data_IF_671143010150
#
_entry.id   IF_671143010150
#
_cell.length_a   1.000
_cell.length_b   1.000
_cell.length_c   1.000
_cell.angle_alpha   90.00
_cell.angle_beta   90.00
_cell.angle_gamma   90.00
#
_symmetry.space_group_name_H-M   'P 1'
#
loop_
_entity.id
_entity.type
_entity.pdbx_description
1 polymer ?
#
# COMPACT_ATOMS: atom_id res chain seq x y z
N UNK A 1 32.56 -28.73 44.71
CA UNK A 1 31.32 -28.46 44.48
C UNK A 1 30.77 -27.29 43.88
N UNK A 2 30.19 -27.51 42.75
CA UNK A 2 30.13 -26.25 41.31
C UNK A 2 28.39 -25.61 42.06
N UNK A 3 28.49 -24.31 42.73
CA UNK A 3 27.15 -24.15 42.35
C UNK A 3 26.88 -22.50 41.01
N UNK A 4 26.65 -23.59 39.91
CA UNK A 4 26.29 -22.42 38.79
C UNK A 4 24.84 -22.36 39.21
N UNK A 5 24.51 -21.40 39.01
CA UNK A 5 23.54 -21.15 37.92
C UNK A 5 21.81 -19.91 38.74
N UNK A 6 22.05 -18.88 37.38
CA UNK A 6 20.87 -18.21 37.04
C UNK A 6 20.74 -16.59 38.29
N UNK A 7 20.84 -15.92 38.16
CA UNK A 7 19.77 -14.60 38.31
C UNK A 7 18.82 -14.79 37.06
N UNK A 8 17.84 -14.90 36.71
CA UNK A 8 17.17 -14.39 35.24
C UNK A 8 17.20 -12.60 35.51
N UNK A 9 18.04 -12.64 35.02
CA UNK A 9 18.45 -10.66 35.03
C UNK A 9 17.29 -10.54 34.43
N UNK A 10 16.08 -9.74 34.59
CA UNK A 10 15.31 -9.11 33.91
C UNK A 10 15.29 -8.96 32.30
N UNK A 11 14.87 -9.30 31.48
CA UNK A 11 14.73 -8.79 30.02
C UNK A 11 14.92 -7.38 29.97
N UNK A 12 16.02 -6.45 29.65
CA UNK A 12 16.22 -5.18 28.72
C UNK A 12 14.53 -5.37 27.89
N UNK A 13 13.74 -4.22 28.50
CA UNK A 13 12.73 -3.98 27.22
C UNK A 13 13.93 -2.86 26.03
N UNK A 14 14.29 -4.49 25.13
CA UNK A 14 14.92 -3.90 23.44
C UNK A 14 13.26 -2.59 22.91
N UNK A 15 14.44 -1.92 23.00
CA UNK A 15 13.28 -0.21 22.81
C UNK A 15 12.64 -0.86 21.46
N UNK A 16 11.72 -0.76 21.63
CA UNK A 16 10.47 -0.91 20.13
C UNK A 16 10.83 -0.04 18.98
N UNK A 17 11.57 -0.68 18.24
CA UNK A 17 11.73 -0.81 16.22
C UNK A 17 10.58 -0.36 16.19
N UNK A 18 9.81 1.10 16.52
CA UNK A 18 9.31 1.48 15.44
C UNK A 18 9.54 1.47 13.72
N UNK A 19 9.42 0.77 13.78
CA UNK A 19 10.08 0.12 12.18
C UNK A 19 8.91 0.89 11.40
N UNK A 20 9.27 2.30 10.81
CA UNK A 20 8.73 2.96 9.82
C UNK A 20 7.93 2.12 8.74
N UNK A 21 6.84 1.63 8.65
CA UNK A 21 6.93 0.91 7.01
C UNK A 21 6.76 1.60 6.17
N UNK A 22 7.58 1.39 5.20
CA UNK A 22 7.67 2.10 3.86
C UNK A 22 6.31 2.70 3.23
N UNK A 23 6.31 3.70 3.21
CA UNK A 23 5.18 4.33 2.55
C UNK A 23 4.68 3.13 1.33
N UNK A 24 5.07 2.78 0.35
CA UNK A 24 5.14 1.74 -0.66
C UNK A 24 4.55 0.51 0.03
N UNK A 25 4.84 0.27 1.41
CA UNK A 25 4.58 -0.87 1.55
C UNK A 25 2.93 -1.12 2.34
N UNK A 26 2.87 0.65 2.68
CA UNK A 26 1.71 0.54 3.38
C UNK A 26 0.44 0.81 2.24
N UNK A 27 0.75 1.15 0.99
CA UNK A 27 -0.31 1.18 -0.11
C UNK A 27 -0.69 -0.20 -0.64
N UNK A 28 0.43 -1.28 -0.75
CA UNK A 28 0.31 -2.59 -1.24
C UNK A 28 -0.29 -3.44 -0.56
N UNK A 29 -0.05 -3.28 1.06
CA UNK A 29 -0.72 -4.07 2.22
C UNK A 29 -1.96 -3.86 2.79
N UNK A 30 -3.08 -2.58 1.80
CA UNK A 30 -4.61 -2.29 1.21
C UNK A 30 -5.35 -2.78 0.69
N UNK A 31 -5.89 -3.83 0.46
CA UNK A 31 -6.69 -4.67 -0.67
C UNK A 31 -7.37 -3.72 -1.36
N UNK A 32 -7.74 -2.70 -0.11
CA UNK A 32 -9.01 -1.79 -1.25
C UNK A 32 -8.51 -0.76 -1.43
N UNK A 33 -7.16 -0.09 -1.49
CA UNK A 33 -6.36 0.56 -2.34
C UNK A 33 -5.79 -0.18 -3.58
N UNK A 34 -5.79 -1.24 -3.20
CA UNK A 34 -5.26 -2.26 -4.66
C UNK A 34 -6.40 -2.07 -5.29
N UNK A 35 -7.72 -2.77 -4.96
CA UNK A 35 -9.16 -3.05 -5.97
C UNK A 35 -9.61 -1.29 -6.70
N UNK A 36 -9.20 -0.53 -5.56
CA UNK A 36 -9.53 0.87 -6.18
C UNK A 36 -8.83 1.52 -7.26
N UNK A 37 -7.30 1.17 -7.34
CA UNK A 37 -6.32 1.48 -8.48
C UNK A 37 -6.45 0.59 -9.83
N UNK A 38 -7.11 -0.71 -9.26
CA UNK A 38 -7.30 -1.72 -10.05
C UNK A 38 -8.38 -1.31 -11.12
N UNK A 39 -9.91 -0.73 -10.51
CA UNK A 39 -10.60 -0.40 -11.25
C UNK A 39 -10.63 1.38 -12.14
N UNK A 40 -10.07 2.18 -10.87
CA UNK A 40 -10.36 3.22 -11.41
C UNK A 40 -8.87 3.86 -12.33
N UNK A 41 -8.40 2.79 -12.78
CA UNK A 41 -7.16 3.52 -13.75
C UNK A 41 -8.21 2.88 -14.75
N UNK A 42 -8.35 1.93 -15.17
CA UNK A 42 -9.29 1.34 -16.39
C UNK A 42 -10.48 2.27 -16.62
N UNK A 43 -11.12 2.65 -15.83
CA UNK A 43 -12.27 3.76 -15.44
C UNK A 43 -11.95 4.65 -16.23
N UNK A 44 -10.59 5.35 -15.70
CA UNK A 44 -10.18 6.81 -15.93
C UNK A 44 -9.94 6.39 -17.18
N UNK A 45 -9.30 5.63 -17.87
CA UNK A 45 -8.76 5.61 -18.97
C UNK A 45 -9.76 5.44 -20.25
N UNK A 46 -11.02 4.63 -19.83
CA UNK A 46 -11.88 4.42 -20.51
C UNK A 46 -12.76 5.60 -20.89
N UNK A 47 -12.91 6.39 -19.86
CA UNK A 47 -13.54 7.99 -19.54
C UNK A 47 -12.90 8.62 -20.43
N UNK A 48 -11.62 8.84 -20.16
CA UNK A 48 -10.86 9.93 -21.05
C UNK A 48 -10.67 9.61 -22.97
N UNK A 49 -10.49 8.22 -22.65
CA UNK A 49 -10.93 7.91 -24.51
C UNK A 49 -11.91 8.14 -24.56
N UNK A 50 -12.82 7.77 -24.42
CA UNK A 50 -14.20 7.96 -24.73
C UNK A 50 -14.99 8.89 -24.89
N UNK A 51 -14.63 10.26 -24.14
CA UNK A 51 -14.78 11.78 -24.43
C UNK A 51 -13.83 11.87 -25.66
N UNK A 52 -12.76 12.06 -25.55
CA UNK A 52 -11.75 12.02 -26.76
C UNK A 52 -12.57 11.39 -28.04
N UNK A 53 -12.70 10.30 -28.23
CA UNK A 53 -13.48 9.86 -29.57
C UNK A 53 -14.81 10.23 -29.79
N UNK A 54 -15.97 10.81 -28.69
CA UNK A 54 -17.47 11.91 -28.66
C UNK A 54 -16.47 13.06 -29.44
N UNK A 55 -15.54 13.73 -28.57
CA UNK A 55 -15.19 15.19 -29.26
C UNK A 55 -14.32 14.74 -30.91
N UNK A 56 -13.99 13.73 -31.17
CA UNK A 56 -13.04 13.90 -32.18
C UNK A 56 -14.66 13.42 -33.45
N UNK A 57 -15.76 13.05 -32.95
CA UNK A 57 -16.85 12.61 -34.47
C UNK A 57 -17.26 14.18 -34.91
N UNK A 58 -17.20 14.71 -36.18
CA UNK A 58 -17.46 15.67 -36.99
C UNK A 58 -18.98 15.46 -36.74
N UNK A 59 -19.36 16.80 -35.95
CA UNK A 59 -21.01 17.29 -36.55
C UNK A 59 -21.08 17.40 -38.01
N UNK A 60 -21.78 16.71 -38.38
CA UNK A 60 -22.28 16.87 -39.62
C UNK A 60 -23.06 18.28 -39.97
N UNK A 61 -22.45 19.03 -41.02
CA UNK A 61 -23.35 20.16 -40.76
C UNK A 61 -24.40 20.41 -42.07
#
# INVERSE_FOLDING_TARGET
MVDQDNSPQQGAPADGDDERVPPMQAILDNPFLLLFIGVAVPAVFYTIWGIMEIAAIPIAK
#
